data_IF_039177182736
#
_entry.id   IF_039177182736
#
_cell.length_a   1.000
_cell.length_b   1.000
_cell.length_c   1.000
_cell.angle_alpha   90.00
_cell.angle_beta   90.00
_cell.angle_gamma   90.00
#
_symmetry.space_group_name_H-M   'P 1'
#
loop_
_entity.id
_entity.type
_entity.pdbx_description
1 polymer ?
#
# COMPACT_ATOMS: atom_id res chain seq x y z
N UNK A 1 -22.69 -9.97 19.90
CA UNK A 1 -21.36 -9.89 19.74
C UNK A 1 -20.47 -10.20 18.69
N UNK A 2 -20.98 -9.59 17.03
CA UNK A 2 -19.99 -9.94 16.39
C UNK A 2 -19.54 -9.01 15.87
N UNK A 3 -20.32 -7.39 16.50
CA UNK A 3 -19.59 -6.53 15.83
C UNK A 3 -18.23 -5.90 16.79
N UNK A 4 -18.72 -6.55 18.01
CA UNK A 4 -17.39 -6.29 18.68
C UNK A 4 -15.84 -7.17 18.49
N UNK A 5 -16.15 -7.88 17.76
CA UNK A 5 -14.77 -8.83 17.28
C UNK A 5 -14.76 -8.20 15.96
N UNK A 6 -15.77 -8.08 14.92
CA UNK A 6 -15.18 -7.40 13.63
C UNK A 6 -14.07 -5.98 14.05
N UNK A 7 -14.87 -5.24 14.97
CA UNK A 7 -14.43 -3.69 15.07
C UNK A 7 -12.80 -4.28 15.92
N UNK A 8 -12.25 -4.88 16.76
CA UNK A 8 -10.66 -5.46 17.20
C UNK A 8 -10.39 -5.84 16.16
N UNK A 9 -10.54 -6.89 15.26
CA UNK A 9 -10.18 -7.48 13.70
C UNK A 9 -9.32 -6.38 13.42
N UNK A 10 -10.86 -5.31 12.39
CA UNK A 10 -10.42 -3.95 12.05
C UNK A 10 -9.38 -3.42 12.97
N UNK A 11 -9.36 -3.08 13.69
CA UNK A 11 -8.25 -2.36 14.53
C UNK A 11 -6.74 -2.94 14.51
N UNK A 12 -6.97 -3.99 14.82
CA UNK A 12 -5.36 -5.06 14.92
C UNK A 12 -5.16 -5.07 13.62
N UNK A 13 -5.82 -4.89 12.61
CA UNK A 13 -5.17 -4.82 11.25
C UNK A 13 -4.43 -3.34 10.86
N UNK A 14 -5.77 -2.48 11.04
CA UNK A 14 -5.01 -1.44 10.91
C UNK A 14 -4.10 -1.04 11.50
N UNK A 15 -3.65 -1.03 12.90
CA UNK A 15 -1.90 -1.10 13.88
C UNK A 15 -1.13 -1.75 13.09
N UNK A 16 -1.40 -3.11 12.81
CA UNK A 16 -0.42 -3.74 11.66
C UNK A 16 0.22 -3.13 10.39
N UNK A 17 -1.02 -2.82 9.56
CA UNK A 17 -0.98 -2.23 8.29
C UNK A 17 -0.28 -1.05 8.68
N UNK A 18 -0.08 0.37 9.54
CA UNK A 18 0.45 1.49 9.58
C UNK A 18 1.86 0.88 10.30
N UNK A 19 2.33 0.01 10.76
CA UNK A 19 3.62 -0.22 11.25
C UNK A 19 4.47 -0.79 10.41
N UNK A 20 3.94 -1.59 8.81
CA UNK A 20 4.45 -2.05 7.64
C UNK A 20 4.44 -0.77 6.82
N UNK A 21 3.64 -0.06 6.77
CA UNK A 21 3.67 1.59 5.84
C UNK A 21 4.57 1.92 6.64
N UNK A 22 5.09 2.34 7.98
CA UNK A 22 6.04 3.28 8.67
C UNK A 22 7.68 2.25 8.38
N UNK A 23 7.58 1.21 7.95
CA UNK A 23 8.85 0.33 8.30
C UNK A 23 9.99 0.88 7.07
N UNK A 24 9.45 1.51 5.94
CA UNK A 24 10.49 2.47 5.10
C UNK A 24 11.21 3.87 6.25
N UNK A 25 10.55 4.08 7.25
CA UNK A 25 11.23 5.54 7.88
C UNK A 25 12.69 5.09 8.31
N UNK A 26 13.17 3.69 8.76
CA UNK A 26 14.20 3.38 8.99
C UNK A 26 15.10 3.68 7.86
N UNK A 27 14.99 3.49 6.51
CA UNK A 27 15.85 3.83 5.63
C UNK A 27 15.98 4.67 5.32
N UNK A 28 14.75 5.42 5.31
CA UNK A 28 14.68 7.26 4.82
C UNK A 28 15.75 8.08 5.72
N UNK A 29 15.32 7.68 6.91
CA UNK A 29 15.72 8.47 8.42
C UNK A 29 17.40 7.98 7.81
N UNK A 30 18.49 7.30 7.31
CA UNK A 30 19.76 6.62 7.19
C UNK A 30 19.70 7.77 5.79
N UNK A 31 19.28 7.51 5.05
CA UNK A 31 19.28 8.23 3.60
C UNK A 31 19.74 9.69 3.77
N UNK A 32 18.28 10.74 4.68
CA UNK A 32 18.37 11.64 5.15
C UNK A 32 19.65 12.41 6.08
N UNK A 33 20.37 11.19 6.87
CA UNK A 33 21.38 11.71 7.84
C UNK A 33 22.91 11.49 6.91
N UNK A 34 22.90 10.64 5.82
CA UNK A 34 23.77 9.87 5.03
C UNK A 34 23.91 10.70 3.46
N UNK A 35 22.88 11.51 3.54
CA UNK A 35 22.57 12.17 2.28
C UNK A 35 22.32 11.76 0.76
N UNK A 36 22.82 10.78 0.88
CA UNK A 36 23.13 9.66 -0.05
C UNK A 36 22.33 8.05 -0.08
N UNK A 37 21.41 8.20 -1.18
CA UNK A 37 20.46 6.79 -1.21
C UNK A 37 21.08 5.53 -1.11
N UNK A 38 22.80 5.50 -1.68
CA UNK A 38 22.95 4.46 -1.99
C UNK A 38 22.58 3.37 -3.16
N UNK A 39 22.36 2.14 -3.21
CA UNK A 39 21.98 0.95 -3.63
C UNK A 39 20.28 0.72 -3.52
N UNK A 40 19.63 1.05 -2.64
CA UNK A 40 18.23 1.44 -2.29
C UNK A 40 17.59 1.50 -3.27
N UNK A 41 16.20 0.78 -3.53
CA UNK A 41 15.74 0.80 -4.86
C UNK A 41 14.72 2.01 -5.04
N UNK A 42 13.69 2.90 -5.40
CA UNK A 42 12.82 3.62 -5.45
C UNK A 42 11.67 2.96 -5.47
N UNK A 43 11.31 1.84 -6.24
CA UNK A 43 10.26 0.47 -6.42
C UNK A 43 9.24 0.36 -5.15
N UNK A 44 9.96 -0.10 -4.36
CA UNK A 44 9.39 -0.20 -2.94
C UNK A 44 8.67 0.83 -2.69
N UNK A 45 9.13 2.23 -2.70
CA UNK A 45 8.45 3.58 -2.01
C UNK A 45 7.31 3.98 -3.11
N UNK A 46 7.74 3.89 -3.87
CA UNK A 46 6.57 3.80 -5.40
C UNK A 46 5.36 3.01 -5.06
N UNK A 47 5.85 1.67 -5.28
CA UNK A 47 4.22 0.73 -4.78
C UNK A 47 3.64 0.66 -3.55
N UNK A 48 4.87 1.33 -2.57
CA UNK A 48 4.33 1.71 -1.47
C UNK A 48 2.80 2.44 -1.32
N UNK A 49 3.44 3.85 -2.19
CA UNK A 49 2.41 4.85 -2.71
C UNK A 49 1.27 4.60 -2.96
N UNK A 50 1.30 3.86 -4.16
CA UNK A 50 0.74 3.58 -4.98
C UNK A 50 -0.67 2.77 -4.55
N UNK A 51 0.09 1.46 -3.46
CA UNK A 51 -0.93 0.87 -2.39
C UNK A 51 -2.03 1.29 -1.56
N UNK A 52 -1.30 2.46 -0.95
CA UNK A 52 -1.94 3.20 -0.29
C UNK A 52 -3.24 4.19 -0.97
N UNK A 53 -2.40 4.92 -2.04
CA UNK A 53 -3.69 5.55 -3.00
C UNK A 53 -4.87 5.00 -3.39
N UNK A 54 -4.85 3.77 -4.09
CA UNK A 54 -6.04 2.76 -4.13
C UNK A 54 -6.83 2.29 -2.90
N UNK A 55 -6.34 2.29 -1.98
CA UNK A 55 -6.97 1.48 -0.64
C UNK A 55 -8.01 2.78 -0.28
N UNK A 56 -7.10 3.86 -0.23
CA UNK A 56 -8.21 4.84 0.29
C UNK A 56 -9.43 5.29 -0.35
N UNK A 57 -9.38 5.39 -2.14
CA UNK A 57 -9.81 5.01 -2.68
C UNK A 57 -10.98 4.05 -3.10
N UNK A 58 -10.71 3.40 -2.71
CA UNK A 58 -11.42 1.86 -2.60
C UNK A 58 -12.40 2.56 -1.39
N UNK A 59 -11.89 2.55 0.27
CA UNK A 59 -12.31 2.56 1.09
C UNK A 59 -13.57 4.09 1.50
N UNK A 60 -13.36 4.81 -0.10
CA UNK A 60 -14.03 6.21 -0.37
C UNK A 60 -15.15 5.73 -0.83
N UNK A 61 -15.17 4.98 -1.42
CA UNK A 61 -16.40 3.95 -2.61
C UNK A 61 -16.93 3.21 -1.92
N UNK A 62 -16.70 2.61 -0.70
CA UNK A 62 -17.50 1.69 -0.36
C UNK A 62 -18.08 2.57 1.46
N UNK A 63 -18.08 3.80 1.21
CA UNK A 63 -17.92 4.62 2.32
C UNK A 63 -17.56 4.16 4.13
N UNK A 64 -16.58 3.47 3.68
CA UNK A 64 -16.04 2.89 4.95
C UNK A 64 -14.73 3.21 5.61
N UNK A 65 -15.71 4.69 6.12
CA UNK A 65 -14.40 5.95 7.07
C UNK A 65 -13.33 5.59 7.73
N UNK A 66 -13.67 3.93 8.69
CA UNK A 66 -12.71 3.50 9.42
C UNK A 66 -12.78 2.26 9.59
N UNK A 67 -11.49 1.21 9.15
CA UNK A 67 -10.42 1.77 9.33
C UNK A 67 -9.66 2.17 7.99
N UNK A 68 -10.13 1.55 6.84
CA UNK A 68 -9.31 1.54 5.32
C UNK A 68 -8.97 3.34 5.09
N UNK A 69 -10.16 3.72 5.20
CA UNK A 69 -9.91 5.44 4.31
C UNK A 69 -8.74 6.15 5.37
N UNK A 70 -8.97 6.29 6.51
CA UNK A 70 -8.02 7.01 7.56
C UNK A 70 -6.97 6.59 7.25
N UNK A 71 -6.53 5.14 7.57
CA UNK A 71 -5.30 4.19 7.51
C UNK A 71 -4.70 4.97 6.83
N UNK A 72 -5.01 4.51 4.89
CA UNK A 72 -4.28 4.42 3.76
C UNK A 72 -4.31 5.97 3.56
N UNK A 73 -4.96 6.96 3.96
CA UNK A 73 -4.66 8.26 3.54
C UNK A 73 -3.51 8.98 4.22
N UNK A 74 -3.60 8.49 5.62
CA UNK A 74 -2.07 9.03 6.44
C UNK A 74 -1.11 8.01 6.06
N UNK A 75 -1.09 6.56 5.46
CA UNK A 75 0.19 6.07 5.05
C UNK A 75 0.24 6.89 3.32
N UNK A 76 -0.31 7.64 2.80
CA UNK A 76 -0.39 7.92 1.43
C UNK A 76 0.50 9.18 1.72
N UNK A 77 0.23 10.22 2.54
CA UNK A 77 1.02 11.33 2.79
C UNK A 77 2.31 10.76 3.90
N UNK A 78 2.54 9.68 4.26
CA UNK A 78 3.52 9.05 5.08
C UNK A 78 4.61 8.84 3.38
N UNK A 79 4.31 7.90 2.45
CA UNK A 79 4.77 7.73 1.27
C UNK A 79 5.32 8.90 0.55
N UNK A 80 4.28 9.99 0.19
CA UNK A 80 5.12 11.08 -0.20
C UNK A 80 6.27 11.54 0.45
N UNK A 81 6.02 11.92 1.54
CA UNK A 81 7.28 11.99 2.25
C UNK A 81 8.69 11.28 2.28
N UNK A 82 8.58 9.98 2.69
CA UNK A 82 9.75 9.18 2.11
C UNK A 82 9.88 9.75 0.32
N UNK A 83 8.83 9.50 -0.35
CA UNK A 83 9.33 9.37 -2.06
C UNK A 83 10.13 11.03 -1.94
N UNK A 84 9.36 12.05 -1.67
CA UNK A 84 10.46 13.45 -1.29
C UNK A 84 11.85 13.50 -0.57
N UNK A 85 12.08 12.85 0.45
CA UNK A 85 13.09 12.74 0.72
C UNK A 85 14.27 12.11 -0.24
N UNK A 86 13.79 10.89 -0.44
CA UNK A 86 14.12 9.71 -1.65
C UNK A 86 14.89 10.74 -2.83
N UNK A 87 13.78 11.65 -3.58
CA UNK A 87 14.34 12.30 -4.44
C UNK A 87 15.27 13.19 -4.31
N UNK A 88 15.16 13.63 -3.26
CA UNK A 88 16.15 14.92 -2.54
C UNK A 88 17.67 14.57 -2.92
N UNK A 89 17.84 13.19 -2.67
CA UNK A 89 19.35 12.75 -2.29
C UNK A 89 19.48 11.67 -3.14
N UNK A 90 18.94 11.22 -4.23
CA UNK A 90 19.06 10.54 -5.58
C UNK A 90 19.90 11.27 -6.19
N UNK A 91 21.24 10.44 -6.82
CA UNK A 91 21.95 10.65 -7.53
C UNK A 91 21.29 10.36 -9.22
N UNK A 92 20.00 9.65 -9.19
CA UNK A 92 19.30 8.74 -10.45
C UNK A 92 18.24 9.68 -11.01
N UNK A 93 17.98 10.89 -10.68
CA UNK A 93 16.91 11.58 -10.65
C UNK A 93 15.66 11.45 -12.19
N UNK A 94 16.24 11.73 -13.57
CA UNK A 94 15.96 11.15 -14.80
C UNK A 94 14.95 9.75 -14.36
N UNK A 95 15.51 8.93 -13.82
CA UNK A 95 15.36 7.75 -13.67
C UNK A 95 13.78 7.69 -12.45
N UNK A 96 14.19 8.02 -11.48
CA UNK A 96 13.05 8.37 -10.46
C UNK A 96 12.16 8.85 -11.35
N UNK A 97 12.36 10.30 -11.90
CA UNK A 97 11.17 10.88 -12.34
C UNK A 97 10.23 10.12 -13.50
N UNK A 98 10.73 10.17 -13.96
CA UNK A 98 10.52 8.45 -15.00
C UNK A 98 9.14 8.04 -14.07
N UNK A 99 9.81 7.25 -13.40
CA UNK A 99 9.39 6.52 -12.35
C UNK A 99 7.64 6.86 -11.88
N UNK A 100 8.16 7.94 -11.29
CA UNK A 100 6.88 9.14 -10.49
C UNK A 100 6.19 9.57 -11.42
N UNK A 101 6.70 10.02 -12.72
CA UNK A 101 5.52 10.51 -13.65
C UNK A 101 4.57 9.56 -14.16
N UNK A 102 5.18 8.38 -14.22
CA UNK A 102 4.43 7.16 -15.23
C UNK A 102 3.61 6.67 -13.66
N UNK A 103 4.18 6.37 -12.42
CA UNK A 103 2.96 5.97 -11.37
C UNK A 103 1.94 7.04 -10.78
N UNK A 104 1.94 8.27 -11.49
CA UNK A 104 1.77 9.44 -11.03
C UNK A 104 0.61 9.70 -11.94
N UNK A 105 0.44 9.52 -13.45
CA UNK A 105 -0.35 8.95 -14.49
C UNK A 105 -1.22 8.29 -14.20
N UNK A 106 -1.14 6.95 -13.84
CA UNK A 106 -1.94 5.79 -13.35
C UNK A 106 -2.72 6.11 -12.39
N UNK A 107 -2.43 6.33 -11.43
CA UNK A 107 -3.00 7.03 -10.18
C UNK A 107 -3.80 7.97 -10.58
N UNK A 108 -3.48 9.05 -11.52
CA UNK A 108 -4.83 10.34 -11.98
C UNK A 108 -5.75 9.87 -12.42
N UNK A 109 -5.47 8.54 -13.48
CA UNK A 109 -6.54 7.47 -14.05
C UNK A 109 -7.55 7.05 -13.42
N UNK A 110 -6.53 6.58 -12.73
CA UNK A 110 -7.35 5.13 -11.16
C UNK A 110 -8.30 6.24 -10.45
N UNK A 111 -7.88 8.02 -9.84
CA UNK A 111 -8.95 8.95 -9.07
C UNK A 111 -9.34 9.37 -10.23
N UNK A 112 -9.44 9.88 -11.33
CA UNK A 112 -10.43 10.63 -12.23
C UNK A 112 -11.68 9.34 -12.47
N UNK A 113 -11.03 7.76 -12.71
CA UNK A 113 -12.44 7.08 -12.53
C UNK A 113 -13.21 7.25 -11.19
N UNK A 114 -12.42 7.15 -10.11
CA UNK A 114 -13.01 7.21 -9.21
C UNK A 114 -13.85 8.24 -8.63
N UNK A 115 -13.32 9.28 -9.18
CA UNK A 115 -14.57 10.40 -8.97
C UNK A 115 -15.33 10.82 -10.31
N UNK A 116 -15.60 10.44 -11.60
CA UNK A 116 -16.25 10.45 -12.18
C UNK A 116 -17.71 9.66 -12.03
N UNK A 117 -17.44 7.99 -11.17
CA UNK A 117 -18.16 7.09 -10.82
C UNK A 117 -18.98 7.34 -9.97
N UNK A 118 -17.78 8.23 -8.65
CA UNK A 118 -18.60 8.53 -7.51
C UNK A 118 -19.74 9.99 -8.10
N UNK A 119 -19.50 10.77 -8.61
CA UNK A 119 -20.57 11.42 -9.16
C UNK A 119 -21.59 11.22 -10.11
N UNK A 120 -21.75 9.60 -10.04
CA UNK A 120 -22.84 9.33 -10.87
C UNK A 120 -22.89 9.44 -12.23
N UNK A 121 -21.89 10.10 -12.99
CA UNK A 121 -21.75 10.09 -14.26
C UNK A 121 -21.57 8.76 -15.10
N UNK A 122 -20.97 7.63 -14.35
CA UNK A 122 -20.44 6.25 -15.49
C UNK A 122 -22.03 5.16 -15.84
N UNK A 123 -23.35 5.92 -15.14
CA UNK A 123 -24.14 4.52 -15.12
C UNK A 123 -23.79 3.94 -14.63
N UNK A 124 -22.64 3.57 -13.98
CA UNK A 124 -22.94 2.32 -13.01
C UNK A 124 -22.85 2.70 -11.75
N UNK A 125 -23.62 1.38 -11.04
CA UNK A 125 -23.89 1.37 -9.62
C UNK A 125 -22.30 1.54 -8.96
N UNK A 126 -22.73 2.47 -7.48
CA UNK A 126 -21.43 2.02 -6.74
C UNK A 126 -21.04 1.22 -6.24
N UNK A 127 -21.54 -0.08 -6.28
CA UNK A 127 -21.16 -0.86 -6.29
C UNK A 127 -20.35 -2.39 -6.80
N UNK A 128 -20.81 -2.09 -8.36
CA UNK A 128 -20.25 -2.57 -9.23
C UNK A 128 -18.35 -1.69 -9.61
N UNK A 129 -18.66 -0.65 -9.28
CA UNK A 129 -17.98 0.13 -9.28
C UNK A 129 -16.20 0.13 -8.13
N UNK A 130 -16.92 -0.06 -7.02
CA UNK A 130 -16.32 -0.48 -5.89
C UNK A 130 -15.54 -2.12 -5.71
N UNK A 131 -16.59 -2.75 -6.62
CA UNK A 131 -15.73 -4.33 -7.09
C UNK A 131 -14.88 -4.06 -8.03
N UNK A 132 -14.73 -3.01 -8.61
CA UNK A 132 -13.14 -2.79 -9.79
C UNK A 132 -12.24 -2.57 -9.01
N UNK A 133 -12.62 -0.86 -8.48
CA UNK A 133 -11.36 -0.35 -7.75
C UNK A 133 -11.16 -1.55 -6.73
N UNK A 134 -12.05 -2.68 -5.62
CA UNK A 134 -11.43 -3.49 -4.98
C UNK A 134 -10.41 -4.13 -5.83
N UNK A 135 -10.58 -5.12 -6.80
CA UNK A 135 -9.65 -5.92 -7.37
C UNK A 135 -8.67 -5.25 -8.20
N UNK A 136 -8.42 -4.11 -8.15
CA UNK A 136 -6.92 -3.29 -8.76
C UNK A 136 -6.61 -2.99 -7.96
N UNK A 137 -6.81 -2.44 -6.11
CA UNK A 137 -6.48 -2.52 -4.83
C UNK A 137 -5.68 -3.87 -4.68
N UNK A 138 -6.30 -4.88 -4.83
CA UNK A 138 -5.94 -6.79 -4.82
C UNK A 138 -4.51 -6.79 -5.80
N UNK A 139 -4.65 -6.34 -6.86
CA UNK A 139 -3.24 -6.27 -7.95
C UNK A 139 -2.69 -5.76 -7.49
N UNK A 140 -2.86 -4.33 -6.96
CA UNK A 140 -1.60 -3.60 -6.68
C UNK A 140 -0.88 -4.24 -5.78
N UNK A 141 -1.37 -4.61 -4.50
CA UNK A 141 -0.93 -5.29 -3.23
C UNK A 141 -0.08 -6.18 -3.65
N UNK A 142 -0.69 -7.42 -4.96
CA UNK A 142 -0.17 -8.50 -5.30
C UNK A 142 1.35 -7.70 -6.12
N UNK A 143 1.40 -6.51 -6.88
CA UNK A 143 2.44 -6.43 -7.62
C UNK A 143 3.54 -5.69 -5.93
N UNK A 144 2.96 -5.38 -4.95
CA UNK A 144 3.77 -4.53 -3.93
C UNK A 144 4.80 -6.04 -3.33
N UNK A 145 4.31 -6.59 -2.79
CA UNK A 145 4.89 -8.11 -2.40
C UNK A 145 5.51 -8.93 -3.35
N UNK A 146 5.05 -8.44 -4.68
CA UNK A 146 6.11 -8.93 -5.43
C UNK A 146 7.50 -8.30 -5.58
N UNK A 147 7.72 -6.83 -5.52
CA UNK A 147 8.67 -6.30 -5.67
C UNK A 147 9.76 -6.40 -4.84
N UNK A 148 9.51 -6.81 -3.31
CA UNK A 148 10.58 -7.95 -2.34
C UNK A 148 10.70 -9.44 -2.93
N UNK A 149 10.13 -9.77 -3.67
CA UNK A 149 10.49 -10.84 -3.68
C UNK A 149 11.71 -11.39 -4.36
N UNK A 150 11.29 -10.11 -5.97
CA UNK A 150 12.91 -10.21 -6.60
C UNK A 150 14.45 -10.17 -6.03
N UNK A 151 14.16 -9.63 -4.71
CA UNK A 151 15.37 -9.42 -3.63
C UNK A 151 15.42 -10.46 -3.06
N UNK A 152 14.49 -11.23 -2.63
CA UNK A 152 14.35 -12.49 -1.68
C UNK A 152 15.10 -14.04 -2.73
N UNK A 153 14.62 -13.96 -4.22
CA UNK A 153 15.07 -14.82 -5.01
C UNK A 153 16.64 -14.60 -5.07
N UNK A 154 17.46 -13.15 -4.80
CA UNK A 154 18.42 -13.42 -5.01
C UNK A 154 19.03 -13.28 -3.76
N UNK A 155 18.55 -13.35 -2.54
CA UNK A 155 18.97 -13.58 -1.54
C UNK A 155 18.90 -15.44 -1.27
N UNK A 156 18.30 -15.85 -1.95
CA UNK A 156 18.15 -17.55 -1.64
C UNK A 156 19.14 -18.01 -3.24
N UNK A 157 19.50 -17.34 -3.74
CA UNK A 157 20.54 -17.56 -4.88
C UNK A 157 22.08 -17.18 -4.36
N UNK A 158 21.93 -16.26 -3.63
CA UNK A 158 23.41 -16.07 -3.18
C UNK A 158 23.51 -15.99 -2.05
N UNK A 159 22.84 -17.28 -0.96
CA UNK A 159 22.66 -17.47 0.31
C UNK A 159 22.71 -16.62 1.44
N UNK A 160 22.55 -15.75 1.27
CA UNK A 160 22.61 -14.34 2.23
C UNK A 160 21.34 -13.92 3.14
N UNK A 161 20.94 -14.51 4.26
CA UNK A 161 19.79 -13.80 4.50
C UNK A 161 20.03 -12.45 6.03
N UNK A 162 21.50 -11.94 5.39
CA UNK A 162 21.19 -10.55 6.27
C UNK A 162 20.30 -9.02 6.18
N UNK A 163 19.97 -9.22 4.76
CA UNK A 163 19.12 -8.16 4.30
C UNK A 163 17.25 -8.53 4.62
N UNK A 164 17.09 -10.12 5.52
CA UNK A 164 15.67 -10.41 5.69
C UNK A 164 15.22 -10.08 7.21
N UNK A 165 14.07 -8.47 7.38
CA UNK A 165 13.91 -8.38 8.73
C UNK A 165 12.78 -9.35 9.00
N UNK A 166 13.62 -10.67 9.96
CA UNK A 166 11.80 -11.98 10.19
C UNK A 166 11.13 -10.98 11.06
N UNK A 167 10.71 -9.83 11.80
CA UNK A 167 10.02 -9.43 12.37
C UNK A 167 8.89 -8.63 11.51
N UNK A 168 9.70 -7.92 10.44
CA UNK A 168 8.57 -7.30 9.18
C UNK A 168 8.04 -8.60 8.22
N UNK A 169 8.33 -9.48 8.59
CA UNK A 169 7.80 -10.91 7.65
C UNK A 169 6.86 -10.84 8.65
N UNK A 170 7.14 -11.49 10.14
CA UNK A 170 5.92 -11.88 10.49
C UNK A 170 5.14 -10.86 10.59
N UNK A 171 4.88 -9.92 10.90
CA UNK A 171 4.14 -8.73 10.56
C UNK A 171 2.96 -8.42 9.55
N UNK A 172 4.08 -8.59 8.32
CA UNK A 172 3.33 -8.70 7.42
C UNK A 172 2.10 -10.29 6.78
N UNK A 173 2.67 -11.05 7.48
CA UNK A 173 2.00 -12.20 7.41
C UNK A 173 0.74 -12.18 8.44
N UNK A 174 0.73 -11.65 10.05
CA UNK A 174 -0.05 -11.52 10.42
C UNK A 174 -1.19 -10.68 9.70
N UNK A 175 -1.08 -9.44 9.17
CA UNK A 175 -1.32 -8.02 8.63
C UNK A 175 -2.72 -9.27 7.85
N UNK A 176 -1.94 -10.06 6.63
CA UNK A 176 -2.52 -10.86 5.63
C UNK A 176 -3.37 -11.23 6.28
N UNK A 177 -3.76 -12.24 7.48
CA UNK A 177 -4.58 -13.45 8.05
C UNK A 177 -5.58 -12.39 8.67
N UNK A 178 -5.21 -11.29 9.29
CA UNK A 178 -6.51 -10.74 9.59
C UNK A 178 -7.31 -10.07 8.67
N UNK A 179 -6.62 -9.49 7.47
CA UNK A 179 -7.47 -8.93 6.59
C UNK A 179 -8.01 -10.34 5.63
N UNK A 180 -7.79 -11.39 5.94
CA UNK A 180 -8.57 -12.93 5.10
C UNK A 180 -9.15 -13.17 6.14
N UNK A 181 -9.32 -13.41 7.16
CA UNK A 181 -9.98 -13.46 8.24
C UNK A 181 -11.20 -12.54 8.40
N UNK A 182 -10.69 -10.78 8.04
CA UNK A 182 -11.80 -9.77 8.19
C UNK A 182 -12.85 -9.96 6.97
N UNK A 183 -11.93 -10.41 5.51
CA UNK A 183 -12.99 -10.41 4.24
C UNK A 183 -14.19 -11.76 4.73
N UNK A 184 -13.61 -13.07 4.74
CA UNK A 184 -14.55 -14.23 5.09
C UNK A 184 -15.40 -13.95 6.16
N UNK A 185 -15.28 -13.04 7.30
CA UNK A 185 -16.31 -12.69 8.49
C UNK A 185 -17.58 -11.46 7.26
N UNK A 186 -17.05 -10.70 6.70
CA UNK A 186 -17.94 -9.72 5.57
C UNK A 186 -18.89 -10.69 4.96
N UNK A 187 -18.14 -11.57 3.96
CA UNK A 187 -18.91 -12.48 2.94
C UNK A 187 -20.41 -13.52 3.47
N UNK A 188 -20.02 -14.20 5.23
CA UNK A 188 -20.27 -15.15 5.48
C UNK A 188 -21.73 -14.12 5.97
N UNK A 189 -21.98 -12.79 5.81
CA UNK A 189 -22.83 -11.99 6.48
C UNK A 189 -24.39 -11.87 5.19
N UNK A 190 -23.82 -12.03 4.16
CA UNK A 190 -24.80 -11.52 2.81
C UNK A 190 -25.08 -12.89 2.25
N UNK A 191 -25.24 -13.98 3.15
CA UNK A 191 -25.88 -15.21 2.93
C UNK A 191 -26.73 -15.18 4.00
#
# INVERSE_FOLDING_TARGET
MTGTTELVIKTMAGCTGMIMILSPSILIYRVFKTKDVGVASVIPLVTLFSNCHVWWLYGYMIENWFPIFWIYLVGDFVALVFLSVYWKYTKQRRYVNRVLTIMAAIQAVVTIYAIIGGFGYTNQSRDSMSTVLGLVADVTAICMYAAPMEKLLQVLKYRSAAFINAHMVIAGLTNNCLWFTYGIMTDNRDL
#
